data_IF_138658540843
#
_entry.id   IF_138658540843
#
_cell.length_a   1.000
_cell.length_b   1.000
_cell.length_c   1.000
_cell.angle_alpha   90.00
_cell.angle_beta   90.00
_cell.angle_gamma   90.00
#
_symmetry.space_group_name_H-M   'P 1'
#
loop_
_entity.id
_entity.type
_entity.pdbx_description
1 polymer ?
#
# COMPACT_ATOMS: atom_id res chain seq x y z
N UNK A 1 -11.75 -33.99 9.11
CA UNK A 1 -11.98 -33.12 9.35
C UNK A 1 -11.21 -31.95 10.49
N UNK A 2 -10.28 -32.19 11.21
CA UNK A 2 -9.74 -31.70 12.53
C UNK A 2 -8.16 -31.43 11.70
N UNK A 3 -7.85 -32.01 10.91
CA UNK A 3 -6.69 -31.59 10.09
C UNK A 3 -6.91 -30.74 9.11
N UNK A 4 -7.99 -30.44 8.51
CA UNK A 4 -8.08 -29.49 7.13
C UNK A 4 -8.77 -28.10 7.72
N UNK A 5 -9.18 -27.99 9.04
CA UNK A 5 -8.93 -27.14 9.97
C UNK A 5 -8.04 -26.54 10.59
N UNK A 6 -6.54 -27.53 10.73
CA UNK A 6 -5.92 -27.10 11.12
C UNK A 6 -5.19 -26.63 9.88
N UNK A 7 -4.89 -26.82 9.31
CA UNK A 7 -4.09 -26.68 7.92
C UNK A 7 -4.82 -25.47 7.35
N UNK A 8 -5.82 -25.15 7.53
CA UNK A 8 -6.67 -23.49 7.45
C UNK A 8 -6.33 -22.40 8.31
N UNK A 9 -6.14 -22.85 9.87
CA UNK A 9 -5.72 -22.12 10.68
C UNK A 9 -4.34 -21.96 10.30
N UNK A 10 -3.33 -22.80 9.87
CA UNK A 10 -1.83 -22.76 9.44
C UNK A 10 -1.96 -21.75 8.52
N UNK A 11 -2.65 -21.35 7.18
CA UNK A 11 -2.69 -20.86 6.16
C UNK A 11 -3.06 -19.20 6.63
N UNK A 12 -4.22 -18.79 7.06
CA UNK A 12 -4.40 -17.71 7.75
C UNK A 12 -3.61 -17.04 9.21
N UNK A 13 -2.83 -17.72 9.89
CA UNK A 13 -2.10 -17.49 10.68
C UNK A 13 -0.57 -16.88 9.69
N UNK A 14 -0.23 -17.75 8.65
CA UNK A 14 1.22 -17.01 8.21
C UNK A 14 0.42 -16.11 6.95
N UNK A 15 -0.95 -15.67 6.48
CA UNK A 15 -1.55 -14.49 5.88
C UNK A 15 -1.19 -13.24 6.79
N UNK A 16 -1.54 -13.43 8.13
CA UNK A 16 -1.92 -12.68 9.23
C UNK A 16 -0.49 -12.25 9.80
N UNK A 17 0.91 -12.98 9.97
CA UNK A 17 2.34 -13.03 9.91
C UNK A 17 2.47 -11.95 8.88
N UNK A 18 2.57 -12.03 7.46
CA UNK A 18 2.84 -11.19 6.17
C UNK A 18 2.00 -9.86 6.25
N UNK A 19 0.64 -9.77 6.57
CA UNK A 19 0.41 -8.40 6.67
C UNK A 19 1.00 -7.81 7.88
N UNK A 20 1.10 -8.33 8.91
CA UNK A 20 1.45 -7.89 10.28
C UNK A 20 3.06 -6.92 9.59
N UNK A 21 3.70 -7.78 9.25
CA UNK A 21 4.89 -7.17 8.82
C UNK A 21 4.75 -6.08 7.47
N UNK A 22 4.06 -6.70 6.84
CA UNK A 22 3.68 -5.10 5.70
C UNK A 22 3.10 -4.20 6.39
N UNK A 23 2.58 -4.05 7.66
CA UNK A 23 2.10 -2.94 7.91
C UNK A 23 3.16 -2.06 8.66
N UNK A 24 4.04 -3.14 9.23
CA UNK A 24 5.71 -2.74 10.06
C UNK A 24 6.31 -1.62 9.04
N UNK A 25 6.79 -2.36 7.69
CA UNK A 25 7.38 -2.15 6.52
C UNK A 25 6.29 -1.02 5.77
N UNK A 26 4.87 -0.36 5.96
CA UNK A 26 4.51 0.73 5.34
C UNK A 26 4.39 1.92 6.60
N UNK A 27 5.18 1.66 7.94
CA UNK A 27 5.10 2.65 8.81
C UNK A 27 6.70 2.70 9.14
N UNK A 28 7.34 2.22 7.94
CA UNK A 28 9.16 2.48 8.10
C UNK A 28 9.38 3.07 6.66
N UNK A 29 8.52 2.99 5.24
CA UNK A 29 8.12 3.60 4.65
C UNK A 29 7.82 5.01 4.99
N UNK A 30 6.43 5.14 5.77
CA UNK A 30 6.29 6.59 6.35
C UNK A 30 7.56 7.43 6.92
N UNK A 31 8.46 6.92 7.47
CA UNK A 31 9.69 7.58 8.10
C UNK A 31 10.31 7.82 7.00
N UNK A 32 10.94 6.93 6.11
CA UNK A 32 11.50 7.05 5.05
C UNK A 32 11.35 8.08 3.99
N UNK A 33 9.95 8.35 3.94
CA UNK A 33 9.28 9.63 2.92
C UNK A 33 9.95 10.54 3.52
N UNK A 34 9.09 10.67 5.31
CA UNK A 34 9.61 12.06 5.97
C UNK A 34 11.10 12.41 5.91
N UNK A 35 12.26 11.46 5.64
CA UNK A 35 13.31 11.97 5.81
C UNK A 35 14.25 11.76 4.37
N UNK A 36 13.27 11.89 3.17
CA UNK A 36 13.71 11.31 1.97
C UNK A 36 14.58 10.16 1.15
N UNK A 37 14.71 9.15 2.31
CA UNK A 37 15.73 8.21 2.27
C UNK A 37 15.02 7.50 0.82
N UNK A 38 15.28 7.52 -0.07
CA UNK A 38 15.38 6.88 -1.44
C UNK A 38 15.82 5.41 -1.71
N UNK A 39 16.93 5.22 -1.01
CA UNK A 39 17.53 3.98 -0.78
C UNK A 39 16.93 2.90 0.28
N UNK A 40 15.89 3.39 1.10
CA UNK A 40 15.17 2.74 2.40
C UNK A 40 13.77 2.55 1.49
N UNK A 41 13.39 3.44 0.32
CA UNK A 41 12.28 3.30 -0.26
C UNK A 41 12.12 2.54 -1.37
N UNK A 42 13.39 2.25 -2.31
CA UNK A 42 13.73 1.03 -3.21
C UNK A 42 13.77 -0.53 -2.34
N UNK A 43 14.50 -0.66 -1.32
CA UNK A 43 14.41 -1.87 -0.86
C UNK A 43 13.09 -1.90 -0.03
N UNK A 44 12.46 -1.47 0.32
CA UNK A 44 10.74 -1.59 1.10
C UNK A 44 9.63 -1.56 -0.11
N UNK A 45 9.91 -0.96 -1.26
CA UNK A 45 8.94 -1.47 -2.52
C UNK A 45 9.49 -2.78 -3.04
N UNK A 46 10.73 -3.20 -2.83
CA UNK A 46 11.50 -4.57 -3.57
C UNK A 46 10.37 -5.63 -2.35
N UNK A 47 10.96 -5.23 -1.57
CA UNK A 47 9.99 -6.52 -0.08
C UNK A 47 8.94 -6.40 -0.13
N UNK A 48 7.84 -5.16 -0.62
CA UNK A 48 6.44 -5.13 -0.63
C UNK A 48 6.26 -6.35 -1.71
N UNK A 49 6.83 -6.18 -2.90
CA UNK A 49 6.30 -7.06 -3.95
C UNK A 49 6.64 -8.83 -3.60
N UNK A 50 7.42 -8.99 -2.90
CA UNK A 50 7.69 -10.37 -2.67
C UNK A 50 6.67 -10.08 -1.57
N UNK A 51 5.90 -9.90 -0.43
CA UNK A 51 4.92 -9.91 0.07
C UNK A 51 3.40 -9.92 -0.71
N UNK A 52 3.41 -9.20 -1.71
CA UNK A 52 2.17 -9.71 -2.20
C UNK A 52 2.40 -11.26 -3.19
N UNK A 53 2.94 -11.38 -4.34
CA UNK A 53 3.74 -12.41 -4.24
C UNK A 53 2.71 -13.68 -3.34
N UNK A 54 3.66 -13.59 -2.20
CA UNK A 54 3.49 -14.83 -1.26
C UNK A 54 2.23 -14.91 -0.46
N UNK A 55 1.70 -13.73 -0.31
CA UNK A 55 0.02 -13.38 -0.23
C UNK A 55 -0.83 -13.98 -1.18
N UNK A 56 -0.51 -13.90 -2.53
CA UNK A 56 -1.42 -14.66 -3.38
C UNK A 56 -1.40 -15.85 -3.75
N UNK A 57 -0.47 -16.46 -3.13
CA UNK A 57 -0.14 -17.82 -3.00
C UNK A 57 -0.92 -18.51 -2.03
N UNK A 58 -0.82 -17.79 -0.67
CA UNK A 58 -1.35 -18.41 0.34
C UNK A 58 -2.69 -18.02 0.08
N UNK A 59 -3.96 -17.03 -0.24
CA UNK A 59 -4.60 -17.05 -0.94
C UNK A 59 -5.46 -17.96 -1.80
N UNK A 60 -4.68 -18.24 -2.69
CA UNK A 60 -4.92 -19.50 -3.46
C UNK A 60 -5.42 -20.80 -2.56
N UNK A 61 -3.95 -21.02 -1.87
CA UNK A 61 -4.08 -22.02 -0.80
C UNK A 61 -5.44 -22.05 -0.01
N UNK A 62 -6.05 -21.05 0.35
CA UNK A 62 -6.80 -21.07 1.58
C UNK A 62 -8.00 -20.79 1.05
N UNK A 63 -8.44 -20.78 -0.65
CA UNK A 63 -9.63 -21.09 -1.32
C UNK A 63 -9.34 -22.45 -1.47
N UNK A 64 -8.38 -22.87 -1.87
CA UNK A 64 -8.26 -24.60 -1.89
C UNK A 64 -9.06 -25.22 -0.49
N UNK A 65 -8.21 -24.88 0.58
CA UNK A 65 -9.20 -25.41 1.83
C UNK A 65 -10.73 -25.31 1.66
N UNK A 66 -10.63 -24.10 1.62
CA UNK A 66 -12.22 -23.64 1.86
C UNK A 66 -13.05 -24.26 0.86
N UNK A 67 -12.37 -24.66 -0.31
CA UNK A 67 -13.35 -25.84 -1.19
C UNK A 67 -13.98 -27.09 -0.90
N UNK A 68 -12.41 -27.60 -0.69
CA UNK A 68 -12.33 -28.93 0.34
C UNK A 68 -13.01 -29.25 1.84
N UNK A 69 -13.58 -28.19 2.23
CA UNK A 69 -13.63 -28.13 3.66
C UNK A 69 -15.40 -28.19 3.16
N UNK A 70 -16.02 -27.60 2.38
CA UNK A 70 -17.43 -26.83 1.81
C UNK A 70 -17.66 -28.24 1.56
N UNK A 71 -16.78 -29.18 0.31
CA UNK A 71 -17.31 -30.32 -0.42
C UNK A 71 -17.11 -31.42 1.05
N UNK A 72 -16.24 -31.37 2.17
CA UNK A 72 -16.86 -32.41 3.03
C UNK A 72 -18.25 -32.17 3.82
N UNK A 73 -18.52 -30.96 3.81
CA UNK A 73 -19.61 -30.18 4.94
C UNK A 73 -20.79 -30.17 4.09
N UNK A 74 -20.82 -30.37 2.99
CA UNK A 74 -21.90 -31.03 1.72
C UNK A 74 -22.42 -29.06 1.55
N UNK A 75 -21.54 -28.57 2.03
CA UNK A 75 -22.11 -26.83 1.11
C UNK A 75 -21.87 -26.82 -0.20
N UNK A 76 -22.51 -25.65 -1.11
CA UNK A 76 -22.75 -25.74 -2.27
C UNK A 76 -21.29 -24.50 -2.79
N UNK A 77 -21.06 -25.23 -3.98
CA UNK A 77 -19.55 -23.98 -4.38
C UNK A 77 -19.92 -22.54 -4.47
N UNK A 78 -21.11 -22.05 -4.32
CA UNK A 78 -21.69 -21.17 -4.71
C UNK A 78 -21.69 -20.48 -3.34
N UNK A 79 -21.71 -20.89 -2.29
CA UNK A 79 -22.02 -20.51 -0.97
C UNK A 79 -20.88 -20.73 0.13
N UNK A 80 -19.88 -21.36 -0.64
CA UNK A 80 -17.96 -22.32 -0.03
C UNK A 80 -17.55 -20.64 0.55
N UNK A 81 -17.87 -20.47 1.68
CA UNK A 81 -16.89 -19.10 2.28
C UNK A 81 -16.46 -19.45 3.73
N UNK A 82 -15.41 -18.79 4.26
CA UNK A 82 -14.81 -18.81 5.83
C UNK A 82 -16.09 -18.79 6.69
N UNK A 83 -17.08 -17.96 6.41
CA UNK A 83 -18.48 -17.50 7.07
C UNK A 83 -19.39 -18.99 7.50
N UNK A 84 -19.85 -19.52 6.07
CA UNK A 84 -20.50 -20.27 6.23
C UNK A 84 -19.81 -21.96 6.46
N UNK A 85 -18.67 -21.83 6.27
CA UNK A 85 -17.84 -22.99 7.05
C UNK A 85 -17.79 -22.99 8.56
N UNK A 86 -17.66 -21.74 9.03
CA UNK A 86 -17.83 -21.78 10.51
C UNK A 86 -19.15 -22.13 11.02
N UNK A 87 -20.06 -21.02 10.51
CA UNK A 87 -21.29 -22.07 10.82
C UNK A 87 -21.91 -23.12 10.97
N UNK A 88 -20.85 -24.20 10.34
CA UNK A 88 -20.89 -25.45 9.76
C UNK A 88 -20.01 -26.37 11.52
N UNK A 89 -19.25 -25.20 11.61
CA UNK A 89 -17.54 -26.23 12.60
C UNK A 89 -18.62 -26.36 13.70
N UNK A 90 -18.10 -27.00 14.91
CA UNK A 90 -18.26 -26.84 16.09
C UNK A 90 -17.61 -25.80 16.78
N UNK A 91 -17.86 -25.56 17.91
CA UNK A 91 -17.25 -24.32 18.69
C UNK A 91 -15.66 -24.55 18.85
N UNK A 92 -15.18 -25.54 19.10
CA UNK A 92 -13.54 -25.93 19.45
C UNK A 92 -12.72 -25.72 18.30
N UNK A 93 -13.39 -25.81 17.07
CA UNK A 93 -12.91 -25.64 15.68
C UNK A 93 -13.03 -24.05 15.18
N UNK A 94 -14.33 -23.49 15.20
CA UNK A 94 -14.91 -22.16 14.87
C UNK A 94 -14.20 -20.99 15.53
N UNK A 95 -13.73 -21.39 16.75
CA UNK A 95 -12.91 -19.83 17.67
C UNK A 95 -11.49 -19.93 17.12
N UNK A 96 -11.00 -20.31 16.65
CA UNK A 96 -9.50 -20.57 16.26
C UNK A 96 -9.69 -19.48 14.63
N UNK A 97 -10.45 -19.80 13.83
CA UNK A 97 -10.90 -19.49 12.74
C UNK A 97 -11.75 -17.92 12.71
N UNK A 98 -12.66 -17.90 14.07
CA UNK A 98 -12.89 -16.19 14.11
C UNK A 98 -12.60 -15.68 14.63
N UNK A 99 -10.98 -15.47 15.44
CA UNK A 99 -10.48 -15.04 15.73
C UNK A 99 -9.48 -14.93 14.77
N UNK A 100 -8.95 -15.63 14.23
CA UNK A 100 -7.91 -15.02 12.94
C UNK A 100 -8.38 -14.12 11.82
N UNK A 101 -9.47 -14.31 11.25
CA UNK A 101 -10.65 -13.48 10.58
C UNK A 101 -10.36 -12.27 11.19
N UNK A 102 -10.89 -11.92 12.24
CA UNK A 102 -11.28 -10.85 12.99
C UNK A 102 -9.68 -10.45 13.21
N UNK A 103 -8.99 -11.07 13.46
CA UNK A 103 -7.27 -10.32 12.95
C UNK A 103 -6.86 -10.08 12.14
N UNK A 104 -7.01 -10.34 10.88
CA UNK A 104 -7.09 -10.54 9.20
C UNK A 104 -7.32 -9.08 9.18
N UNK A 105 -8.67 -8.93 8.88
CA UNK A 105 -9.85 -7.29 8.82
C UNK A 105 -9.34 -6.70 9.72
N UNK A 106 -8.96 -6.23 11.22
CA UNK A 106 -8.10 -5.17 11.70
C UNK A 106 -6.85 -4.90 10.95
N UNK A 107 -5.92 -5.87 10.62
CA UNK A 107 -4.56 -5.96 10.17
C UNK A 107 -4.57 -5.20 8.57
N UNK A 108 -5.42 -5.91 7.71
CA UNK A 108 -5.65 -4.92 6.35
C UNK A 108 -6.58 -3.48 6.93
N UNK A 109 -7.25 -3.47 7.31
CA UNK A 109 -7.71 -1.85 7.63
C UNK A 109 -6.47 -0.78 8.21
N UNK A 110 -5.76 -1.82 9.28
CA UNK A 110 -4.53 -0.45 8.98
C UNK A 110 -3.64 -0.33 7.96
N UNK A 111 -3.14 -1.38 7.38
CA UNK A 111 -2.50 -1.70 6.06
C UNK A 111 -3.21 -0.51 5.53
N UNK A 112 -4.65 -0.84 4.59
CA UNK A 112 -5.04 0.17 3.77
C UNK A 112 -5.07 2.11 4.24
N UNK A 113 -5.15 2.19 5.73
CA UNK A 113 -4.59 3.28 6.50
C UNK A 113 -3.76 4.34 5.74
N UNK A 114 -2.30 2.95 6.51
CA UNK A 114 -1.25 3.63 6.50
C UNK A 114 -0.95 3.82 5.22
N UNK A 115 -0.75 2.61 3.95
CA UNK A 115 -1.18 3.51 2.72
C UNK A 115 -1.58 4.37 1.88
N UNK A 116 -2.65 4.39 2.26
CA UNK A 116 -3.25 6.21 1.73
C UNK A 116 -2.65 7.34 2.60
N UNK A 117 -1.75 6.82 3.89
CA UNK A 117 -1.11 8.21 4.49
C UNK A 117 0.09 8.59 3.53
N UNK A 118 0.66 7.11 3.30
CA UNK A 118 2.12 6.83 2.41
C UNK A 118 1.94 7.61 1.43
N UNK A 119 0.87 7.56 0.46
CA UNK A 119 0.63 8.22 -0.81
C UNK A 119 0.43 9.32 -0.49
N UNK A 120 -0.10 10.36 -0.03
CA UNK A 120 -0.48 11.41 0.57
C UNK A 120 0.86 11.87 0.65
N UNK A 121 1.56 11.73 1.73
CA UNK A 121 3.03 12.20 1.93
C UNK A 121 3.70 12.30 0.74
N UNK A 122 4.27 11.15 0.11
CA UNK A 122 4.56 10.93 -1.16
C UNK A 122 4.04 12.05 -2.53
N UNK A 123 2.68 12.20 -2.46
CA UNK A 123 1.97 13.09 -3.07
C UNK A 123 2.96 14.60 -2.85
N UNK A 124 2.34 14.98 -1.57
CA UNK A 124 2.92 16.22 -0.74
C UNK A 124 4.34 16.66 -1.34
N UNK A 125 5.29 15.78 -1.27
CA UNK A 125 6.93 16.29 -1.45
C UNK A 125 6.90 16.02 -2.69
N UNK A 126 6.46 15.78 -3.81
CA UNK A 126 6.34 16.21 -5.43
C UNK A 126 6.06 16.77 -5.48
N UNK A 127 4.91 17.64 -4.79
CA UNK A 127 3.48 19.02 -4.86
C UNK A 127 5.00 20.12 -4.51
N UNK A 128 5.55 19.69 -3.51
CA UNK A 128 6.92 20.82 -2.91
C UNK A 128 7.61 21.04 -3.79
N UNK A 129 8.54 19.59 -4.70
CA UNK A 129 9.27 19.60 -5.81
C UNK A 129 8.86 20.62 -6.48
N UNK A 130 7.52 20.58 -7.17
CA UNK A 130 7.17 21.30 -8.09
C UNK A 130 7.03 22.79 -7.91
N UNK A 131 6.46 22.98 -6.60
CA UNK A 131 6.23 24.42 -6.49
C UNK A 131 7.79 25.01 -6.25
N UNK A 132 8.82 24.46 -5.90
CA UNK A 132 10.21 24.59 -5.65
C UNK A 132 10.24 25.31 -7.45
N UNK A 133 10.37 24.52 -8.58
CA UNK A 133 10.95 24.68 -9.49
C UNK A 133 10.18 25.63 -9.90
N UNK A 134 8.57 25.77 -10.03
CA UNK A 134 8.09 27.20 -10.30
C UNK A 134 8.40 28.74 -9.88
N UNK A 135 8.99 28.16 -8.68
CA UNK A 135 9.71 29.59 -7.78
C UNK A 135 10.89 29.61 -8.53
N UNK A 136 11.54 28.95 -9.29
CA UNK A 136 12.87 29.04 -9.63
C UNK A 136 12.41 29.83 -11.02
N UNK A 137 11.54 29.33 -12.00
CA UNK A 137 11.37 29.84 -12.96
C UNK A 137 10.35 30.78 -13.58
N UNK A 138 9.96 31.60 -12.28
CA UNK A 138 9.46 32.47 -12.63
C UNK A 138 10.36 33.64 -11.42
N UNK A 139 10.81 34.40 -12.70
CA UNK A 139 11.39 35.47 -12.35
C UNK A 139 10.55 36.76 -12.49
N UNK A 140 10.66 37.56 -10.78
CA UNK A 140 9.95 38.64 -11.09
C UNK A 140 10.35 39.48 -12.18
N UNK A 141 8.84 40.09 -12.52
CA UNK A 141 9.29 41.44 -14.03
C UNK A 141 10.09 42.10 -13.49
N UNK A 142 10.97 42.57 -13.86
CA UNK A 142 11.58 44.10 -13.29
C UNK A 142 10.98 44.89 -13.85
N UNK A 143 10.62 45.52 -13.08
CA UNK A 143 9.80 46.86 -13.04
C UNK A 143 10.85 47.98 -13.77
N UNK A 144 12.11 47.72 -13.21
CA UNK A 144 12.69 49.10 -14.29
C UNK A 144 14.33 48.60 -14.81
N UNK A 145 14.48 49.04 -16.02
CA UNK A 145 15.32 48.91 -16.65
C UNK A 145 17.02 50.23 -16.36
N UNK A 146 17.70 49.81 -16.38
CA UNK A 146 18.88 50.90 -16.23
C UNK A 146 18.24 51.97 -16.92
N UNK A 147 17.97 52.56 -18.40
CA UNK A 147 17.25 53.38 -18.35
C UNK A 147 16.14 53.67 -18.88
N UNK A 148 15.07 54.28 -17.56
CA UNK A 148 14.03 54.23 -16.83
C UNK A 148 13.11 55.12 -18.21
N UNK A 149 12.90 54.06 -18.93
CA UNK A 149 11.35 53.85 -20.14
C UNK A 149 10.45 52.70 -19.93
N UNK A 150 9.45 52.80 -19.50
CA UNK A 150 7.69 52.40 -19.63
C UNK A 150 7.43 51.77 -20.87
N UNK A 151 7.06 50.60 -21.01
CA UNK A 151 6.24 50.26 -22.19
C UNK A 151 6.35 50.01 -23.66
N UNK A 152 6.20 48.80 -23.66
CA UNK A 152 6.21 48.50 -25.31
C UNK A 152 6.26 46.94 -26.38
N UNK A 153 7.52 46.19 -25.73
CA UNK A 153 7.25 44.66 -25.94
C UNK A 153 7.75 44.00 -25.35
N UNK A 154 7.00 42.44 -25.43
CA UNK A 154 7.16 41.37 -24.97
C UNK A 154 8.85 41.23 -25.06
N UNK A 155 9.48 41.53 -24.33
CA UNK A 155 11.16 40.86 -24.36
C UNK A 155 11.08 39.38 -24.30
N UNK A 156 11.26 38.97 -25.38
CA UNK A 156 11.93 37.57 -25.03
C UNK A 156 12.40 36.79 -23.76
N UNK A 157 11.07 35.89 -23.17
CA UNK A 157 11.51 34.99 -22.09
C UNK A 157 12.68 33.93 -22.26
N UNK A 158 13.81 34.49 -21.61
CA UNK A 158 14.72 33.58 -21.75
C UNK A 158 14.23 32.46 -20.16
N UNK A 159 14.44 31.36 -20.72
CA UNK A 159 14.17 30.20 -19.64
C UNK A 159 15.59 29.38 -19.06
N UNK A 160 15.00 28.58 -18.06
CA UNK A 160 16.13 27.99 -17.44
C UNK A 160 16.73 27.35 -18.43
N UNK A 161 16.40 26.78 -19.26
CA UNK A 161 17.42 25.60 -20.23
C UNK A 161 18.01 26.68 -21.60
N UNK A 162 18.38 28.02 -21.02
CA UNK A 162 18.99 28.95 -22.09
C UNK A 162 20.33 28.67 -21.96
N UNK A 163 21.14 27.85 -20.80
CA UNK A 163 22.65 27.66 -20.78
C UNK A 163 22.26 26.24 -21.48
N UNK A 164 23.05 26.49 -22.45
CA UNK A 164 23.48 24.88 -22.66
C UNK A 164 24.13 23.96 -22.11
N UNK A 165 23.66 22.47 -22.11
CA UNK A 165 23.97 21.51 -22.26
C UNK A 165 25.56 21.13 -20.94
#
# INVERSE_FOLDING_TARGET
MQEETAELVRILRRQHELLQAAVDNSKTKQKAVIRGDIRVLENLTRCETAQVEELGRLEAERMGCVRGLAQVLGIAKEDANLETICDRLGVKERAPLETLRDQLKAVIAAQMQLNRINEKLIGLQLSQIGVMICSLTQSPASTYTERGAVEGEPAKKKGVYDYSA
#
